data_IF_178884971006
#
_entry.id   IF_178884971006
#
_cell.length_a   1.000
_cell.length_b   1.000
_cell.length_c   1.000
_cell.angle_alpha   90.00
_cell.angle_beta   90.00
_cell.angle_gamma   90.00
#
_symmetry.space_group_name_H-M   'P 1'
#
loop_
_entity.id
_entity.type
_entity.pdbx_description
1 polymer ?
#
# COMPACT_ATOMS: atom_id res chain seq x y z
N UNK A 1 17.07 1.98 6.67
CA UNK A 1 16.35 1.87 7.16
C UNK A 1 15.32 1.13 7.21
N UNK A 2 14.53 0.32 8.68
CA UNK A 2 13.86 -0.69 8.89
C UNK A 2 12.14 -0.23 8.76
N UNK A 3 11.24 -0.81 8.09
CA UNK A 3 9.97 -0.49 7.68
C UNK A 3 9.43 -1.93 7.82
N UNK A 4 7.53 -2.07 8.00
CA UNK A 4 7.01 -2.79 7.97
C UNK A 4 5.79 -2.60 6.73
N UNK A 5 5.67 -3.64 6.27
CA UNK A 5 4.82 -3.52 4.67
C UNK A 5 3.55 -4.09 5.53
N UNK A 6 2.57 -3.53 4.97
CA UNK A 6 1.51 -4.65 5.13
C UNK A 6 0.75 -4.37 3.94
N UNK A 7 0.31 -6.19 3.51
CA UNK A 7 -0.66 -6.07 1.99
C UNK A 7 -2.10 -6.51 2.90
N UNK A 8 -2.92 -6.19 1.66
CA UNK A 8 -3.81 -6.30 1.91
C UNK A 8 -5.03 -6.77 0.55
N UNK A 9 -6.28 -7.73 0.84
CA UNK A 9 -7.30 -7.64 -0.70
C UNK A 9 -6.02 -8.89 -1.33
N UNK A 10 -6.19 -8.39 -2.62
CA UNK A 10 -5.49 -8.98 -3.17
C UNK A 10 -4.43 -9.24 -3.81
N UNK A 11 -3.52 -7.88 -3.37
CA UNK A 11 -2.36 -7.55 -3.02
C UNK A 11 -1.72 -8.87 -1.61
N UNK A 12 -2.23 -8.95 -1.23
CA UNK A 12 -1.74 -9.56 0.11
C UNK A 12 -1.58 -11.10 -0.76
N UNK A 13 -2.58 -11.30 -1.73
CA UNK A 13 -2.81 -12.88 -2.28
C UNK A 13 -1.45 -12.96 -2.96
N UNK A 14 -1.37 -12.44 -4.44
CA UNK A 14 -0.12 -12.05 -4.88
C UNK A 14 1.31 -11.84 -4.45
N UNK A 15 1.28 -11.61 -3.44
CA UNK A 15 2.40 -11.27 -2.03
C UNK A 15 2.96 -12.64 -1.62
N UNK A 16 1.77 -13.56 -0.96
CA UNK A 16 1.76 -14.84 0.02
C UNK A 16 1.81 -14.14 1.45
N UNK A 17 1.81 -12.77 1.51
CA UNK A 17 2.24 -13.09 2.79
C UNK A 17 1.39 -11.42 3.45
N UNK A 18 0.77 -11.52 4.34
CA UNK A 18 0.14 -10.35 5.25
C UNK A 18 1.37 -8.93 5.46
N UNK A 19 2.26 -9.26 5.92
CA UNK A 19 3.44 -8.35 6.58
C UNK A 19 4.76 -8.72 6.02
N UNK A 20 5.82 -8.32 6.10
CA UNK A 20 7.06 -8.18 6.28
C UNK A 20 7.67 -6.91 6.39
N UNK A 21 8.92 -7.42 7.31
CA UNK A 21 9.79 -6.48 7.63
C UNK A 21 10.81 -6.46 7.08
N UNK A 22 11.45 -5.67 6.32
CA UNK A 22 12.57 -5.43 5.50
C UNK A 22 13.49 -3.87 5.91
N UNK A 23 14.59 -3.96 5.08
CA UNK A 23 15.23 -3.02 5.38
C UNK A 23 15.29 -2.31 3.94
N UNK A 24 15.23 -0.66 3.80
CA UNK A 24 15.40 -0.21 2.44
C UNK A 24 16.42 1.21 2.81
N UNK A 25 17.13 1.54 1.77
CA UNK A 25 17.87 2.75 1.80
C UNK A 25 17.80 3.75 2.04
N UNK A 26 17.63 5.29 2.88
CA UNK A 26 17.69 6.15 3.05
C UNK A 26 17.06 6.51 1.88
N UNK A 27 15.75 7.60 2.20
CA UNK A 27 15.20 7.86 1.12
C UNK A 27 14.79 7.65 0.33
N UNK A 28 14.24 6.17 0.12
CA UNK A 28 13.17 5.40 -0.52
C UNK A 28 11.50 5.76 -0.29
N UNK A 29 11.21 6.24 -1.28
CA UNK A 29 9.46 6.53 -0.94
C UNK A 29 8.59 5.71 -1.20
N UNK A 30 7.50 5.75 -0.70
CA UNK A 30 6.27 5.26 -0.53
C UNK A 30 6.34 4.20 -1.83
N UNK A 31 6.17 4.80 -3.11
CA UNK A 31 5.95 4.31 -4.25
C UNK A 31 7.13 3.99 -4.88
N UNK A 32 8.82 4.27 -4.55
CA UNK A 32 9.53 3.31 -4.83
C UNK A 32 9.60 2.02 -4.06
N UNK A 33 8.99 1.76 -2.94
CA UNK A 33 9.01 0.45 -2.42
C UNK A 33 7.59 -0.60 -2.98
N UNK A 34 6.18 0.28 -3.42
CA UNK A 34 5.51 -0.36 -4.27
C UNK A 34 6.35 -1.03 -5.55
N UNK A 35 7.13 -0.40 -6.40
CA UNK A 35 7.66 -0.38 -7.24
C UNK A 35 8.40 -1.64 -6.99
N UNK A 36 9.18 -1.44 -6.28
CA UNK A 36 10.17 -2.81 -5.71
C UNK A 36 9.16 -4.18 -6.13
N UNK A 37 7.84 -3.98 -4.97
CA UNK A 37 7.03 -5.38 -5.38
C UNK A 37 6.82 -5.85 -6.62
N UNK A 38 5.93 -4.39 -7.23
CA UNK A 38 5.62 -4.55 -8.90
C UNK A 38 6.96 -5.15 -9.40
N UNK A 39 7.60 -4.91 -9.00
CA UNK A 39 9.10 -6.19 -10.41
C UNK A 39 9.28 -7.12 -9.44
N UNK A 40 9.18 -7.87 -8.03
CA UNK A 40 8.84 -9.13 -8.21
C UNK A 40 7.69 -10.14 -8.25
N UNK A 41 6.55 -9.14 -8.42
CA UNK A 41 5.00 -9.69 -8.60
C UNK A 41 4.47 -9.13 -9.64
N UNK A 42 5.25 -9.98 -10.75
CA UNK A 42 4.71 -8.82 -12.10
C UNK A 42 2.63 -8.84 -12.29
N UNK A 43 2.19 -9.82 -11.61
CA UNK A 43 0.57 -8.80 -10.95
C UNK A 43 0.52 -7.78 -10.79
N UNK A 44 1.15 -7.79 -9.50
CA UNK A 44 1.30 -6.26 -8.92
C UNK A 44 0.93 -4.91 -9.91
N UNK A 45 1.41 -5.36 -11.35
CA UNK A 45 1.32 -3.78 -11.70
C UNK A 45 -0.09 -3.85 -12.33
N UNK A 46 -0.77 -4.35 -12.75
CA UNK A 46 -2.22 -4.00 -12.64
C UNK A 46 -2.88 -3.27 -12.06
N UNK A 47 -2.30 -2.93 -10.28
CA UNK A 47 -2.94 -2.04 -9.26
C UNK A 47 -1.74 -1.07 -9.14
N UNK A 48 -1.34 -0.62 -9.87
CA UNK A 48 0.15 -0.15 -10.17
C UNK A 48 -0.68 1.45 -9.95
N UNK A 49 -1.83 1.81 -10.73
CA UNK A 49 -2.37 3.04 -10.15
C UNK A 49 -3.41 3.09 -9.69
N UNK A 50 -3.90 1.87 -9.10
CA UNK A 50 -5.05 1.97 -8.27
C UNK A 50 -4.76 1.85 -6.46
N UNK A 51 -3.65 1.87 -6.49
CA UNK A 51 -3.62 0.99 -5.22
C UNK A 51 -3.23 2.29 -4.39
N UNK A 52 -4.08 2.25 -2.97
CA UNK A 52 -3.38 3.48 -2.08
C UNK A 52 -2.32 2.93 -1.46
N UNK A 53 -1.66 3.89 -0.81
CA UNK A 53 -0.54 3.80 0.28
C UNK A 53 -0.67 4.66 1.21
N UNK A 54 -0.62 3.82 2.38
CA UNK A 54 -0.51 4.70 3.74
C UNK A 54 0.65 4.24 4.90
N UNK A 55 1.09 5.31 5.44
CA UNK A 55 2.04 5.42 5.85
C UNK A 55 1.83 5.81 7.60
N UNK A 56 1.82 5.12 8.72
CA UNK A 56 1.49 4.80 9.58
C UNK A 56 -0.36 5.48 9.78
N UNK A 57 -0.89 5.06 9.21
CA UNK A 57 -2.43 5.07 9.31
C UNK A 57 -2.78 6.12 8.69
N UNK A 58 -1.86 7.18 8.05
CA UNK A 58 -2.44 8.04 7.13
C UNK A 58 -2.06 7.84 5.50
N UNK A 59 -3.26 8.15 4.04
CA UNK A 59 -2.76 7.73 2.78
C UNK A 59 -2.17 9.14 2.58
N UNK A 60 -1.86 8.56 1.82
CA UNK A 60 -0.01 9.36 1.39
C UNK A 60 0.57 8.98 0.05
N UNK A 61 1.06 10.68 -0.95
CA UNK A 61 1.06 10.05 -2.13
C UNK A 61 2.38 9.63 -2.13
N UNK A 62 2.54 8.86 -3.61
CA UNK A 62 4.10 7.85 -4.21
C UNK A 62 5.25 8.48 -3.60
N UNK A 63 5.26 9.64 -3.65
CA UNK A 63 6.45 10.55 -3.58
C UNK A 63 6.97 10.85 -1.95
N UNK A 64 6.13 10.18 -1.09
CA UNK A 64 6.35 10.59 0.14
C UNK A 64 7.33 9.82 0.65
N UNK A 65 8.31 10.52 1.20
CA UNK A 65 10.10 9.82 2.00
C UNK A 65 9.16 9.19 2.98
N UNK A 66 9.79 7.34 3.27
CA UNK A 66 10.11 7.06 4.34
C UNK A 66 11.31 6.97 5.51
N UNK A 67 10.56 6.43 6.41
CA UNK A 67 11.42 6.33 7.52
C UNK A 67 11.85 5.58 8.39
N UNK A 68 13.15 5.41 8.76
CA UNK A 68 13.05 4.79 10.11
C UNK A 68 11.74 4.14 10.92
N UNK A 69 10.99 2.94 10.74
CA UNK A 69 10.24 2.40 11.54
C UNK A 69 8.53 2.69 11.24
N UNK A 70 8.64 3.18 9.93
CA UNK A 70 7.65 3.40 9.74
C UNK A 70 6.72 2.18 9.09
N UNK A 71 5.11 2.13 9.19
CA UNK A 71 4.25 1.42 8.81
C UNK A 71 3.69 1.06 7.74
N UNK A 72 3.96 0.84 6.52
CA UNK A 72 3.23 1.25 5.35
C UNK A 72 2.49 0.12 4.93
N UNK A 73 1.16 0.63 4.07
CA UNK A 73 0.38 -0.36 3.99
C UNK A 73 -0.07 0.02 2.23
N UNK A 74 -0.45 -0.86 1.48
CA UNK A 74 -0.55 -1.17 0.46
C UNK A 74 -2.20 -1.54 0.25
N UNK A 75 -2.84 -0.42 0.09
CA UNK A 75 -4.56 -1.17 -0.24
C UNK A 75 -4.89 -0.77 -1.83
N UNK A 76 -5.19 -2.47 -2.25
CA UNK A 76 -5.72 -2.39 -3.51
C UNK A 76 -7.27 -1.43 -3.49
N UNK A 77 -7.70 -1.09 -4.69
CA UNK A 77 -9.60 -1.32 -5.02
C UNK A 77 -10.14 -2.42 -4.88
N UNK A 78 -11.32 -1.68 -4.56
CA UNK A 78 -12.01 -3.08 -4.36
C UNK A 78 -13.29 -2.79 -5.19
N UNK A 79 -13.76 -4.03 -5.88
CA UNK A 79 -14.52 -4.49 -6.83
C UNK A 79 -16.02 -4.20 -6.45
N UNK A 80 -16.73 -4.08 -7.07
CA UNK A 80 -18.66 -3.97 -6.84
C UNK A 80 -19.11 -2.56 -6.18
N UNK A 81 -18.15 -1.81 -6.35
CA UNK A 81 -18.68 -0.14 -5.73
C UNK A 81 -18.35 -0.57 -4.08
N UNK A 82 -17.71 -1.27 -3.68
CA UNK A 82 -17.40 -1.31 -2.18
C UNK A 82 -16.57 -0.15 -1.67
N UNK A 83 -16.25 0.53 -2.33
CA UNK A 83 -15.03 1.76 -1.87
C UNK A 83 -16.28 2.88 -1.44
N UNK A 84 -17.29 2.80 -2.31
CA UNK A 84 -18.48 3.60 -1.99
C UNK A 84 -19.35 3.21 -1.25
N UNK A 85 -19.30 2.42 -0.51
CA UNK A 85 -20.21 1.91 0.32
C UNK A 85 -20.09 2.12 1.87
N UNK A 86 -18.47 2.32 1.78
CA UNK A 86 -17.65 2.34 2.98
C UNK A 86 -17.49 4.02 3.39
N UNK A 87 -17.50 4.54 2.17
CA UNK A 87 -17.25 6.41 1.84
C UNK A 87 -18.35 7.15 2.53
N UNK A 88 -19.71 6.10 1.87
CA UNK A 88 -20.93 7.12 1.75
C UNK A 88 -21.60 7.17 2.65
N UNK A 89 -21.61 6.32 3.99
CA UNK A 89 -21.54 6.46 4.86
C UNK A 89 -21.58 6.18 6.47
N UNK A 90 -20.53 5.92 6.02
CA UNK A 90 -19.83 5.79 7.53
C UNK A 90 -18.61 6.09 7.13
N UNK A 91 -18.62 6.31 6.94
CA UNK A 91 -16.98 6.42 6.78
C UNK A 91 -16.62 7.62 6.27
N UNK A 92 -16.81 7.47 5.72
CA UNK A 92 -17.01 8.15 5.64
C UNK A 92 -15.95 8.61 4.93
N UNK A 93 -15.85 8.37 4.62
CA UNK A 93 -15.54 8.44 4.42
C UNK A 93 -15.04 9.18 3.81
N UNK A 94 -15.35 8.93 3.54
CA UNK A 94 -16.10 8.74 3.11
C UNK A 94 -15.73 9.07 2.46
N UNK A 95 -15.71 8.72 2.03
CA UNK A 95 -15.73 9.24 1.67
C UNK A 95 -15.59 9.18 1.71
#
# INVERSE_FOLDING_TARGET
MKVRTKFFAAIKDIVGTPEVELELPDGTTAGELFQRYCQQHTPLSRYANNTMISVNLEFVPPETPLHEGDEIAFIPPVSGGSWGKFTDHSLRVSP
#
